data_IF_083592089434
#
_entry.id   IF_083592089434
#
_cell.length_a   1.000
_cell.length_b   1.000
_cell.length_c   1.000
_cell.angle_alpha   90.00
_cell.angle_beta   90.00
_cell.angle_gamma   90.00
#
_symmetry.space_group_name_H-M   'P 1'
#
loop_
_entity.id
_entity.type
_entity.pdbx_description
1 polymer ?
#
# COMPACT_ATOMS: atom_id res chain seq x y z
N UNK A 1 -13.60 15.54 -10.72
CA UNK A 1 -13.02 15.55 -9.52
C UNK A 1 -13.27 14.20 -8.72
N UNK A 2 -12.44 13.18 -8.09
CA UNK A 2 -13.14 12.51 -6.99
C UNK A 2 -13.91 12.49 -6.07
N UNK A 3 -14.48 12.46 -5.64
CA UNK A 3 -15.24 12.47 -4.11
C UNK A 3 -15.00 13.72 -3.23
N UNK A 4 -16.29 14.33 -3.03
CA UNK A 4 -16.24 16.22 -2.10
C UNK A 4 -15.39 15.88 -1.08
N UNK A 5 -14.33 15.62 -0.64
CA UNK A 5 -13.93 15.62 0.82
C UNK A 5 -14.28 16.57 2.12
N UNK A 6 -14.66 16.37 2.99
CA UNK A 6 -14.93 17.66 3.97
C UNK A 6 -14.53 16.87 5.46
N UNK A 7 -14.56 17.98 5.84
CA UNK A 7 -13.94 17.68 7.18
C UNK A 7 -15.13 17.08 8.56
N UNK A 8 -14.96 16.18 9.15
CA UNK A 8 -16.03 16.09 10.46
C UNK A 8 -15.96 17.11 11.23
N UNK A 9 -16.97 17.56 12.41
CA UNK A 9 -16.97 18.24 13.33
C UNK A 9 -17.67 17.28 14.85
N UNK A 10 -17.14 17.80 16.11
CA UNK A 10 -17.48 17.61 16.79
C UNK A 10 -16.21 16.44 17.73
N UNK A 11 -17.01 15.53 18.11
CA UNK A 11 -15.94 13.87 18.20
C UNK A 11 -15.25 13.23 17.41
N UNK A 12 -15.17 13.26 16.17
CA UNK A 12 -14.82 13.23 14.95
C UNK A 12 -13.92 14.20 14.37
N UNK A 13 -13.53 15.27 14.84
CA UNK A 13 -13.10 16.72 14.62
C UNK A 13 -11.08 16.08 14.12
N UNK A 14 -11.34 16.51 12.72
CA UNK A 14 -9.45 16.38 12.52
C UNK A 14 -10.13 14.42 11.91
N UNK A 15 -10.90 14.15 11.43
CA UNK A 15 -11.19 13.11 10.51
C UNK A 15 -11.96 13.89 9.58
N UNK A 16 -11.96 13.22 8.04
CA UNK A 16 -12.59 13.51 6.81
C UNK A 16 -13.55 12.53 6.30
N UNK A 17 -14.61 12.82 5.50
CA UNK A 17 -15.56 12.10 4.60
C UNK A 17 -14.88 12.24 3.14
N UNK A 18 -14.75 11.34 2.72
CA UNK A 18 -14.60 11.40 1.11
C UNK A 18 -16.05 10.55 0.49
N UNK A 19 -16.62 11.28 -0.35
CA UNK A 19 -17.67 10.52 -1.37
C UNK A 19 -17.19 9.98 -2.13
N UNK A 20 -18.07 8.41 -1.72
CA UNK A 20 -17.47 7.57 -2.84
C UNK A 20 -18.87 6.96 -3.82
N UNK A 21 -18.96 6.84 -4.46
CA UNK A 21 -20.19 5.75 -5.63
C UNK A 21 -21.41 5.17 -4.56
N UNK A 22 -22.53 5.16 -4.93
CA UNK A 22 -23.22 4.67 -4.03
C UNK A 22 -23.92 5.60 -2.90
N UNK A 23 -23.64 6.62 -2.37
CA UNK A 23 -23.62 7.20 -1.24
C UNK A 23 -22.54 6.71 -0.22
N UNK A 24 -21.54 5.82 -0.34
CA UNK A 24 -20.98 5.58 0.37
C UNK A 24 -19.89 6.76 0.89
N UNK A 25 -19.08 6.47 2.02
CA UNK A 25 -18.16 7.94 2.45
C UNK A 25 -16.99 6.67 2.94
N UNK A 26 -15.83 7.05 2.76
CA UNK A 26 -14.15 6.94 3.30
C UNK A 26 -14.37 7.69 4.21
N UNK A 27 -14.24 7.34 5.30
CA UNK A 27 -13.62 8.04 6.37
C UNK A 27 -11.88 7.90 6.77
N UNK A 28 -11.62 9.16 6.41
CA UNK A 28 -9.89 9.13 6.57
C UNK A 28 -9.39 10.30 7.98
N UNK A 29 -8.07 10.31 8.33
CA UNK A 29 -7.21 10.92 8.95
C UNK A 29 -6.30 11.25 8.55
N UNK A 30 -5.15 12.34 8.16
CA UNK A 30 -4.14 12.45 7.91
C UNK A 30 -3.37 11.89 9.21
N UNK A 31 -1.99 11.26 8.84
CA UNK A 31 -0.83 10.64 10.06
C UNK A 31 -0.07 11.76 11.09
N UNK A 32 0.11 11.93 11.92
CA UNK A 32 0.37 12.71 12.33
C UNK A 32 2.19 12.88 11.92
N UNK A 33 3.27 13.70 11.95
CA UNK A 33 2.42 14.92 12.50
C UNK A 33 1.53 15.85 11.17
N UNK A 34 0.25 16.09 11.52
CA UNK A 34 -0.71 16.80 10.39
C UNK A 34 0.05 18.15 9.76
N UNK A 35 0.47 18.30 8.22
CA UNK A 35 0.83 19.43 8.39
C UNK A 35 -0.07 20.44 8.09
N UNK A 36 0.26 21.73 8.27
CA UNK A 36 -0.66 22.53 8.54
C UNK A 36 -0.59 23.91 8.01
N UNK A 37 -0.95 24.55 7.41
CA UNK A 37 -1.40 25.85 6.44
C UNK A 37 -1.05 26.96 8.12
N UNK A 38 -0.38 28.17 7.56
CA UNK A 38 -0.78 29.66 8.56
C UNK A 38 -2.52 29.63 8.70
N UNK A 39 -3.05 29.69 9.61
CA UNK A 39 -4.32 29.62 10.19
C UNK A 39 -4.83 27.95 10.37
N UNK A 40 -4.06 27.10 10.52
CA UNK A 40 -4.89 25.65 11.12
C UNK A 40 -5.51 25.12 10.10
N UNK A 41 -5.35 24.90 9.11
CA UNK A 41 -6.22 24.53 7.78
C UNK A 41 -4.76 23.49 7.27
N UNK A 42 -5.31 22.52 7.28
CA UNK A 42 -4.26 21.23 6.61
C UNK A 42 -3.94 21.59 5.42
N UNK A 43 -2.66 21.49 5.04
CA UNK A 43 -1.78 21.57 3.88
C UNK A 43 -1.81 20.25 3.48
N UNK A 44 -2.84 19.81 2.61
CA UNK A 44 -3.21 18.58 1.53
C UNK A 44 -2.60 17.79 0.41
N UNK A 45 -1.21 19.16 0.07
CA UNK A 45 -0.51 18.94 -0.65
C UNK A 45 0.83 17.98 0.20
N UNK A 46 0.99 18.20 1.27
CA UNK A 46 2.05 18.05 2.15
C UNK A 46 1.63 16.56 2.90
N UNK A 47 0.26 15.76 2.91
CA UNK A 47 -0.11 14.77 3.24
C UNK A 47 0.42 13.68 2.62
N UNK A 48 1.72 12.84 3.35
CA UNK A 48 2.17 11.66 2.82
C UNK A 48 1.35 10.95 3.08
N UNK A 49 0.79 10.00 4.11
CA UNK A 49 0.38 9.40 4.62
C UNK A 49 -1.10 9.87 5.32
N UNK A 50 -2.02 8.47 5.19
CA UNK A 50 -3.36 8.77 5.95
C UNK A 50 -3.42 7.04 6.26
N UNK A 51 -4.85 7.74 7.63
CA UNK A 51 -5.25 6.23 7.67
C UNK A 51 -6.75 6.36 7.87
N UNK A 52 -7.27 5.20 6.54
CA UNK A 52 -8.75 4.81 6.03
C UNK A 52 -9.43 4.12 7.90
N UNK A 53 -10.36 4.85 8.40
CA UNK A 53 -11.06 4.80 9.55
C UNK A 53 -12.03 3.58 9.37
N UNK A 54 -12.98 4.10 8.43
CA UNK A 54 -14.28 3.48 8.40
C UNK A 54 -14.81 3.62 6.76
N UNK A 55 -15.30 2.81 6.13
CA UNK A 55 -16.24 3.09 5.16
C UNK A 55 -17.50 2.80 5.35
N UNK A 56 -18.71 4.03 5.64
CA UNK A 56 -19.92 3.69 6.24
C UNK A 56 -21.00 5.06 4.84
N UNK A 57 -21.77 3.69 4.59
CA UNK A 57 -23.66 4.19 4.12
C UNK A 57 -24.29 5.82 4.80
N UNK A 58 -24.66 6.26 4.34
CA UNK A 58 -25.45 7.44 4.66
C UNK A 58 -26.43 6.78 5.92
N UNK A 59 -27.32 5.85 6.22
CA UNK A 59 -28.05 5.52 6.39
C UNK A 59 -27.76 4.98 7.76
N UNK A 60 -26.72 4.45 7.97
CA UNK A 60 -26.77 3.36 9.72
C UNK A 60 -25.98 4.87 10.78
N UNK A 61 -26.75 4.83 11.68
CA UNK A 61 -27.05 5.66 13.12
C UNK A 61 -25.98 4.55 13.58
N UNK A 62 -24.80 5.03 14.31
CA UNK A 62 -23.59 4.80 15.44
C UNK A 62 -22.56 3.59 15.01
N UNK A 63 -21.82 4.12 14.41
CA UNK A 63 -20.79 2.50 14.30
C UNK A 63 -20.53 2.05 15.42
N UNK A 64 -20.89 1.31 16.19
CA UNK A 64 -19.63 0.77 17.09
C UNK A 64 -18.04 0.74 16.28
N UNK A 65 -16.90 1.17 17.15
CA UNK A 65 -15.66 0.95 16.54
C UNK A 65 -15.23 -0.58 16.30
N UNK A 66 -15.64 -0.98 15.23
CA UNK A 66 -15.22 -2.04 14.45
C UNK A 66 -14.09 -2.01 14.09
N UNK A 67 -12.75 -2.36 14.57
CA UNK A 67 -11.73 -1.90 13.80
C UNK A 67 -11.62 -3.69 12.68
N UNK A 68 -11.98 -3.03 11.86
CA UNK A 68 -11.36 -4.18 10.67
C UNK A 68 -10.12 -4.32 10.53
N UNK A 69 -9.70 -5.56 10.54
CA UNK A 69 -8.17 -5.95 10.64
C UNK A 69 -7.85 -6.04 9.46
N UNK A 70 -7.27 -5.38 8.39
CA UNK A 70 -6.72 -5.73 7.30
C UNK A 70 -6.32 -6.99 6.61
N UNK A 71 -7.02 -8.29 6.38
CA UNK A 71 -6.77 -9.70 6.36
C UNK A 71 -7.05 -9.83 4.86
N UNK A 72 -6.33 -9.23 3.72
CA UNK A 72 -6.41 -9.83 2.01
C UNK A 72 -6.66 -10.79 2.07
N UNK A 73 -7.43 -12.01 1.43
CA UNK A 73 -7.45 -13.04 0.78
C UNK A 73 -6.10 -13.08 -0.06
N UNK A 74 -5.73 -12.05 -0.74
CA UNK A 74 -4.46 -12.59 -1.75
C UNK A 74 -3.57 -11.12 -1.44
N UNK A 75 -2.17 -11.23 -1.36
CA UNK A 75 -1.36 -10.24 -1.31
C UNK A 75 -0.34 -9.99 -2.59
N UNK A 76 -0.56 -9.42 -3.26
CA UNK A 76 0.29 -9.37 -4.95
C UNK A 76 1.93 -9.07 -4.49
N UNK A 77 2.64 -10.03 -5.16
CA UNK A 77 3.96 -10.12 -4.99
C UNK A 77 4.65 -8.17 -5.57
N UNK A 78 5.43 -8.03 -4.85
CA UNK A 78 6.36 -6.48 -5.24
C UNK A 78 6.74 -6.56 -6.29
N UNK A 79 7.20 -7.99 -7.12
CA UNK A 79 7.89 -8.26 -8.29
C UNK A 79 6.44 -7.81 -9.40
N UNK A 80 5.52 -8.36 -9.12
CA UNK A 80 4.46 -8.11 -10.20
C UNK A 80 3.87 -6.30 -10.29
N UNK A 81 3.92 -5.66 -9.48
CA UNK A 81 4.14 -4.23 -9.53
C UNK A 81 5.34 -3.66 -10.24
N UNK A 82 6.57 -4.35 -10.05
CA UNK A 82 7.63 -4.01 -10.86
C UNK A 82 7.28 -4.30 -12.29
N UNK A 83 6.83 -5.53 -12.39
CA UNK A 83 6.57 -5.49 -13.89
C UNK A 83 5.74 -4.81 -14.34
N UNK A 84 4.47 -4.13 -13.98
CA UNK A 84 3.68 -3.44 -14.18
C UNK A 84 4.13 -1.83 -14.95
N UNK A 85 4.76 -1.27 -13.68
CA UNK A 85 5.80 -0.53 -13.97
C UNK A 85 6.73 -0.11 -15.38
N UNK A 86 7.28 -1.51 -15.35
CA UNK A 86 8.80 -1.70 -16.72
C UNK A 86 7.73 -1.68 -18.10
N UNK A 87 6.66 -2.24 -17.53
CA UNK A 87 5.79 -2.09 -19.32
C UNK A 87 4.89 -0.89 -19.44
N UNK A 88 4.77 -0.29 -18.88
CA UNK A 88 4.32 0.90 -18.86
C UNK A 88 5.16 1.88 -18.88
N UNK A 89 6.64 1.84 -18.66
CA UNK A 89 7.42 2.72 -19.41
C UNK A 89 8.19 2.25 -20.60
N UNK A 90 7.80 0.82 -21.22
CA UNK A 90 8.56 0.34 -22.28
C UNK A 90 10.08 -0.15 -22.31
N UNK A 91 10.19 -0.57 -20.55
CA UNK A 91 11.41 -0.75 -20.13
C UNK A 91 11.11 -2.66 -20.21
N UNK A 92 12.56 -3.35 -20.27
CA UNK A 92 12.71 -4.54 -20.67
C UNK A 92 13.22 -5.10 -19.22
N UNK A 93 12.96 -6.52 -18.98
CA UNK A 93 14.05 -6.63 -17.26
C UNK A 93 15.29 -6.81 -17.58
N UNK A 94 15.58 -6.89 -18.62
CA UNK A 94 17.27 -6.71 -18.76
C UNK A 94 17.52 -4.93 -19.06
N UNK A 95 16.67 -4.28 -19.35
CA UNK A 95 17.27 -2.90 -19.37
C UNK A 95 17.06 -2.56 -17.84
N UNK A 96 16.07 -3.06 -17.02
CA UNK A 96 16.55 -2.93 -15.56
C UNK A 96 17.72 -3.88 -15.00
N UNK A 97 18.23 -4.62 -15.58
CA UNK A 97 19.52 -5.45 -14.70
C UNK A 97 20.31 -4.24 -15.34
N UNK A 98 20.53 -3.64 -16.14
CA UNK A 98 21.63 -2.41 -16.76
C UNK A 98 21.36 -1.74 -16.29
N UNK A 99 20.67 -1.51 -15.26
CA UNK A 99 20.20 0.07 -14.63
C UNK A 99 20.57 -0.04 -13.03
N UNK A 100 20.41 -1.34 -12.37
CA UNK A 100 20.32 -1.55 -10.87
C UNK A 100 21.40 -2.67 -10.30
N UNK A 101 22.55 -2.52 -11.29
CA UNK A 101 23.56 -3.93 -10.96
C UNK A 101 23.11 -5.20 -10.85
N UNK A 102 21.82 -5.76 -10.85
CA UNK A 102 20.79 -6.92 -10.56
C UNK A 102 20.94 -8.03 -11.64
N UNK A 103 21.36 -9.27 -11.46
CA UNK A 103 21.38 -9.97 -12.39
C UNK A 103 19.82 -10.10 -12.73
N UNK A 104 19.80 -10.39 -14.34
CA UNK A 104 18.34 -10.26 -14.73
C UNK A 104 18.13 -11.84 -14.00
N UNK A 105 18.54 -12.89 -13.51
CA UNK A 105 18.13 -14.11 -13.06
C UNK A 105 17.25 -13.56 -11.26
N UNK A 106 18.30 -12.52 -10.69
CA UNK A 106 17.60 -11.74 -9.74
C UNK A 106 16.12 -11.13 -9.77
N UNK A 107 15.98 -9.87 -10.75
CA UNK A 107 15.34 -9.52 -11.32
C UNK A 107 13.81 -10.48 -11.75
N UNK A 108 14.30 -11.82 -12.38
CA UNK A 108 13.23 -12.48 -12.72
C UNK A 108 12.38 -13.13 -10.86
N UNK A 109 13.70 -13.47 -10.50
CA UNK A 109 13.25 -14.06 -8.98
C UNK A 109 12.30 -13.31 -8.35
N UNK A 110 12.61 -11.71 -8.23
CA UNK A 110 11.76 -10.88 -7.45
C UNK A 110 10.52 -10.77 -7.97
N UNK A 111 10.52 -10.79 -9.50
CA UNK A 111 8.97 -10.71 -10.48
C UNK A 111 8.37 -12.33 -10.35
N UNK A 112 8.80 -12.89 -9.76
CA UNK A 112 7.76 -14.16 -8.87
C UNK A 112 7.55 -14.03 -7.15
N UNK A 113 7.94 -13.32 -6.87
CA UNK A 113 8.23 -13.49 -5.73
C UNK A 113 8.78 -14.12 -4.75
N UNK A 114 10.03 -14.56 -5.34
CA UNK A 114 10.79 -15.77 -4.92
C UNK A 114 11.84 -15.29 -4.04
N UNK A 115 12.79 -14.16 -4.37
CA UNK A 115 13.54 -13.49 -4.01
C UNK A 115 13.22 -11.97 -3.33
N UNK A 116 13.29 -12.14 -1.91
CA UNK A 116 12.65 -10.71 -1.28
C UNK A 116 13.82 -9.81 -2.18
N UNK A 117 13.05 -8.09 -1.45
CA UNK A 117 13.63 -7.37 -2.22
C UNK A 117 14.54 -6.84 -0.99
N UNK A 118 15.49 -7.07 -0.59
CA UNK A 118 15.91 -6.55 0.47
C UNK A 118 16.57 -4.79 0.32
N UNK A 119 16.55 -3.75 1.82
CA UNK A 119 16.77 -2.76 1.83
C UNK A 119 17.79 -1.83 0.42
N UNK A 120 18.91 -2.67 0.46
CA UNK A 120 19.96 -2.60 -0.86
C UNK A 120 19.41 -3.10 -2.62
N UNK A 121 18.51 -3.84 -2.49
CA UNK A 121 17.65 -4.30 -3.52
C UNK A 121 16.57 -3.25 -4.27
N UNK A 122 15.97 -2.73 -3.26
CA UNK A 122 15.42 -1.22 -2.80
C UNK A 122 15.66 -0.19 -3.15
N UNK A 123 16.89 0.07 -2.80
CA UNK A 123 17.53 1.31 -3.05
C UNK A 123 17.76 1.37 -4.41
N UNK A 124 18.33 0.11 -5.47
CA UNK A 124 18.91 -0.29 -6.73
C UNK A 124 17.49 0.30 -7.48
N UNK A 125 16.21 -0.36 -6.89
CA UNK A 125 15.35 -0.31 -7.93
C UNK A 125 14.78 1.20 -7.92
N UNK A 126 14.93 1.68 -6.43
CA UNK A 126 14.30 3.24 -6.79
C UNK A 126 15.06 4.27 -7.82
N UNK A 127 16.65 3.99 -7.78
CA UNK A 127 17.39 4.34 -8.81
C UNK A 127 16.47 4.51 -10.46
N UNK A 128 16.42 2.90 -10.56
CA UNK A 128 15.99 3.00 -11.86
C UNK A 128 14.68 3.55 -12.04
N UNK A 129 13.55 3.24 -11.19
CA UNK A 129 12.37 3.52 -11.18
C UNK A 129 11.27 4.78 -10.44
N UNK A 130 12.58 5.74 -9.93
CA UNK A 130 12.43 6.51 -9.14
C UNK A 130 11.39 6.92 -8.27
N UNK A 131 10.77 5.25 -7.84
CA UNK A 131 9.90 4.97 -6.92
C UNK A 131 10.58 4.65 -5.50
N UNK A 132 10.27 5.74 -4.48
CA UNK A 132 11.01 5.45 -3.46
C UNK A 132 11.00 4.36 -2.38
N UNK A 133 12.28 3.47 -2.40
CA UNK A 133 13.09 2.64 -1.78
C UNK A 133 11.68 1.76 -0.58
N UNK A 134 11.54 2.99 0.56
CA UNK A 134 10.19 2.44 1.40
C UNK A 134 9.16 1.81 1.05
N UNK A 135 8.68 2.36 -0.39
CA UNK A 135 7.88 1.23 -1.43
C UNK A 135 7.96 0.06 -1.58
N UNK A 136 9.16 -0.15 -2.18
CA UNK A 136 9.56 -1.58 -2.20
C UNK A 136 9.60 -2.40 -1.54
N UNK A 137 10.19 -2.08 -0.18
CA UNK A 137 10.42 -2.50 0.65
C UNK A 137 9.04 -2.64 1.71
N UNK A 138 7.90 -2.39 1.83
CA UNK A 138 6.72 -1.88 2.66
C UNK A 138 5.89 -3.26 1.62
N UNK A 139 6.18 -3.21 0.84
CA UNK A 139 5.15 -3.92 -0.67
C UNK A 139 5.65 -5.57 -0.55
N UNK A 140 7.28 -6.11 -0.39
CA UNK A 140 7.82 -7.30 -0.15
C UNK A 140 7.75 -7.44 1.16
N UNK A 141 8.13 -6.49 2.03
CA UNK A 141 7.40 -7.41 3.88
C UNK A 141 5.88 -7.58 3.64
N UNK A 142 5.04 -6.92 3.09
CA UNK A 142 3.71 -7.60 3.49
C UNK A 142 3.25 -8.98 2.83
N UNK A 143 3.96 -9.25 1.42
CA UNK A 143 3.24 -9.98 0.22
C UNK A 143 4.73 -11.23 1.58
N UNK A 144 5.72 -11.30 1.68
CA UNK A 144 6.75 -12.64 2.37
C UNK A 144 5.74 -12.78 3.72
N UNK A 145 5.29 -11.94 4.70
CA UNK A 145 3.98 -12.50 5.92
C UNK A 145 3.30 -12.86 5.06
N UNK A 146 2.66 -12.10 4.46
CA UNK A 146 1.15 -13.07 3.59
C UNK A 146 1.56 -14.65 3.52
N UNK A 147 2.53 -14.62 2.46
CA UNK A 147 3.12 -15.43 2.20
C UNK A 147 3.91 -16.97 3.01
N UNK A 148 4.36 -16.33 4.72
CA UNK A 148 4.46 -17.01 5.23
C UNK A 148 3.53 -17.61 6.23
N UNK A 149 2.53 -17.39 6.38
CA UNK A 149 1.34 -17.79 6.49
C UNK A 149 0.71 -18.41 5.71
N UNK A 150 0.34 -18.37 4.78
CA UNK A 150 -0.02 -19.52 4.03
C UNK A 150 1.11 -20.85 3.62
N UNK A 151 2.21 -21.07 3.66
CA UNK A 151 3.08 -21.85 3.71
C UNK A 151 2.82 -22.71 5.64
N UNK A 152 2.49 -21.93 6.58
CA UNK A 152 2.44 -22.46 7.46
C UNK A 152 0.88 -23.39 7.98
N UNK A 153 0.09 -22.86 7.56
CA UNK A 153 -1.60 -23.38 6.85
C UNK A 153 -1.33 -24.71 6.10
N UNK A 154 -0.62 -24.99 5.05
CA UNK A 154 -0.12 -25.69 4.25
C UNK A 154 0.65 -26.57 4.85
N UNK A 155 1.36 -26.53 5.95
CA UNK A 155 2.27 -27.24 6.55
C UNK A 155 1.27 -28.42 7.69
N UNK A 156 0.85 -27.43 8.41
CA UNK A 156 0.12 -28.00 9.26
C UNK A 156 -1.50 -29.25 9.07
N UNK A 157 -2.12 -28.96 7.81
CA UNK A 157 -2.65 -29.46 6.92
C UNK A 157 -2.05 -30.68 6.70
N UNK A 158 -0.96 -31.01 5.84
CA UNK A 158 0.21 -31.81 5.37
C UNK A 158 0.49 -32.73 6.59
N UNK A 159 0.86 -32.21 7.94
CA UNK A 159 0.77 -32.91 9.03
C UNK A 159 -0.22 -33.92 9.97
N UNK A 160 -1.41 -33.18 9.34
CA UNK A 160 -2.95 -33.60 9.66
C UNK A 160 -3.46 -34.87 9.36
N UNK A 161 -2.55 -35.56 8.21
CA UNK A 161 -3.11 -36.70 7.54
C UNK A 161 -2.24 -38.06 7.72
#
# INVERSE_FOLDING_TARGET
>A
MPGRCHGLTGDRAGQFALDLHQGFRLIIRPNDPVPTKPGHRINWSQVETITIIEITDNHDLAPEMTTHTYEPDVVYPAGETLAELLEERGMTQADLAARTDLSAKQINQINKGVSSITPETAVALHRATDVPAEVWTRLDSAYQAWKAGQAEVERLANESD
#
